data_IF_395571150925
#
_entry.id   IF_395571150925
#
_cell.length_a   1.000
_cell.length_b   1.000
_cell.length_c   1.000
_cell.angle_alpha   90.00
_cell.angle_beta   90.00
_cell.angle_gamma   90.00
#
_symmetry.space_group_name_H-M   'P 1'
#
loop_
_entity.id
_entity.type
_entity.pdbx_description
1 polymer ?
#
# COMPACT_ATOMS: atom_id res chain seq x y z
N UNK A 1 8.83 18.02 -10.12
CA UNK A 1 9.08 18.04 -11.79
C UNK A 1 8.20 16.89 -12.78
N UNK A 2 6.81 17.57 -12.75
CA UNK A 2 6.07 16.34 -13.77
C UNK A 2 5.89 16.69 -15.10
N UNK A 3 6.37 15.85 -15.95
CA UNK A 3 6.27 16.14 -17.26
C UNK A 3 4.64 16.59 -17.78
N UNK A 4 4.43 17.92 -18.25
CA UNK A 4 3.32 17.63 -19.15
C UNK A 4 3.01 17.72 -20.33
N UNK A 5 2.75 16.37 -20.25
CA UNK A 5 2.39 16.40 -21.96
C UNK A 5 0.45 16.64 -22.01
N UNK A 6 0.38 17.66 -22.81
CA UNK A 6 -0.67 18.67 -22.43
C UNK A 6 -1.51 17.94 -24.15
N UNK A 7 -2.39 17.20 -24.42
CA UNK A 7 -3.04 16.97 -25.25
C UNK A 7 -4.71 17.74 -25.14
N UNK A 8 -4.91 18.59 -26.13
CA UNK A 8 -6.19 19.67 -26.02
C UNK A 8 -7.05 18.76 -26.24
N UNK A 9 -8.37 18.53 -25.04
CA UNK A 9 -9.16 17.72 -24.53
C UNK A 9 -9.29 16.53 -23.54
N UNK A 10 -8.38 16.41 -23.16
CA UNK A 10 -7.89 15.39 -22.03
C UNK A 10 -8.25 15.84 -20.50
N UNK A 11 -9.38 15.00 -19.93
CA UNK A 11 -9.32 15.01 -18.68
C UNK A 11 -8.03 14.62 -17.71
N UNK A 12 -7.41 15.79 -17.26
CA UNK A 12 -5.86 15.37 -16.24
C UNK A 12 -6.60 14.67 -15.24
N UNK A 13 -6.58 13.13 -15.59
CA UNK A 13 -6.49 11.92 -14.41
C UNK A 13 -4.91 12.05 -13.25
N UNK A 14 -4.70 12.59 -12.40
CA UNK A 14 -4.03 12.56 -11.15
C UNK A 14 -3.60 10.80 -11.03
N UNK A 15 -2.47 10.68 -11.07
CA UNK A 15 -2.15 9.08 -10.87
C UNK A 15 -1.89 9.38 -9.50
N UNK A 16 -2.30 8.26 -8.46
CA UNK A 16 -1.79 8.15 -7.20
C UNK A 16 -0.81 7.65 -7.13
N UNK A 17 0.38 7.59 -6.67
CA UNK A 17 1.20 6.51 -5.84
C UNK A 17 1.08 5.94 -4.98
N UNK A 18 1.35 4.12 -5.40
CA UNK A 18 1.31 3.18 -4.15
C UNK A 18 2.24 2.21 -3.75
N UNK A 19 1.87 1.55 -2.69
CA UNK A 19 2.69 0.60 -2.28
C UNK A 19 1.78 -0.62 -1.99
N UNK A 20 2.92 -1.49 -2.62
CA UNK A 20 2.30 -3.19 -2.79
C UNK A 20 3.07 -4.29 -1.86
N UNK A 21 2.66 -5.45 -0.95
CA UNK A 21 3.90 -6.31 -0.16
C UNK A 21 3.72 -7.51 -0.21
N UNK A 22 4.53 -7.98 -0.85
CA UNK A 22 4.61 -9.40 -1.06
C UNK A 22 5.56 -10.29 0.02
N UNK A 23 4.96 -10.71 0.89
CA UNK A 23 5.38 -11.74 1.91
C UNK A 23 5.41 -13.13 1.46
N UNK A 24 6.58 -13.81 0.92
CA UNK A 24 6.84 -14.92 0.70
C UNK A 24 7.23 -15.49 1.88
N UNK A 25 7.43 -16.95 2.33
CA UNK A 25 7.56 -18.25 3.20
C UNK A 25 8.04 -19.14 2.65
N UNK A 26 8.83 -20.26 2.55
CA UNK A 26 9.02 -21.42 2.05
C UNK A 26 10.71 -21.27 1.53
N UNK A 27 10.29 -22.49 0.23
CA UNK A 27 12.06 -21.66 -0.16
C UNK A 27 12.21 -21.28 -1.40
N UNK A 28 12.87 -21.23 -2.26
CA UNK A 28 12.72 -20.46 -4.07
C UNK A 28 11.96 -21.65 -4.59
N UNK A 29 12.39 -22.99 -4.36
CA UNK A 29 11.32 -23.99 -5.29
C UNK A 29 9.85 -24.09 -4.87
N UNK A 30 10.03 -23.90 -3.78
CA UNK A 30 8.53 -23.73 -3.01
C UNK A 30 7.77 -22.90 -1.86
N UNK A 31 7.56 -21.36 -3.19
CA UNK A 31 7.07 -19.92 -2.39
C UNK A 31 6.07 -20.26 -2.07
N UNK A 32 5.65 -20.25 -0.67
CA UNK A 32 4.14 -20.33 -0.22
C UNK A 32 4.24 -18.12 -0.09
N UNK A 33 2.87 -17.71 -0.79
CA UNK A 33 2.84 -16.06 -0.70
C UNK A 33 1.50 -15.86 0.14
N UNK A 34 1.38 -14.80 1.05
CA UNK A 34 0.15 -14.49 1.79
C UNK A 34 -0.37 -13.06 0.99
N UNK A 35 -1.84 -13.65 1.01
CA UNK A 35 -2.99 -12.60 0.61
C UNK A 35 -3.75 -12.74 1.28
N UNK A 36 -4.84 -11.77 0.89
CA UNK A 36 -5.70 -10.76 1.71
C UNK A 36 -6.97 -10.84 0.90
N UNK A 37 -8.49 -11.14 1.45
CA UNK A 37 -9.36 -10.96 0.69
C UNK A 37 -10.18 -9.42 1.37
N UNK A 38 -10.24 -8.88 -0.09
CA UNK A 38 -11.03 -7.97 0.35
C UNK A 38 -12.19 -7.82 0.71
N UNK A 39 -12.65 -6.84 1.73
CA UNK A 39 -13.80 -6.81 2.12
C UNK A 39 -14.95 -6.57 0.62
N UNK A 40 -15.86 -7.61 0.60
CA UNK A 40 -17.02 -7.49 -0.73
C UNK A 40 -18.06 -6.22 -0.78
N UNK A 41 -17.76 -5.28 0.23
CA UNK A 41 -18.23 -3.90 -0.03
C UNK A 41 -17.52 -3.30 -0.54
N UNK A 42 -16.37 -3.37 -0.87
CA UNK A 42 -15.74 -2.44 -1.57
C UNK A 42 -16.05 -1.98 -3.18
N UNK A 43 -15.97 -0.24 -3.11
CA UNK A 43 -16.80 0.23 -4.95
C UNK A 43 -15.48 -0.50 -5.88
N UNK A 44 -13.82 -0.78 -5.15
CA UNK A 44 -12.97 -1.06 -6.52
C UNK A 44 -12.36 -2.55 -5.88
N UNK A 45 -12.47 -3.87 -6.34
CA UNK A 45 -12.02 -4.87 -6.20
C UNK A 45 -12.69 -5.71 -4.89
N UNK A 46 -13.46 -5.42 -4.47
CA UNK A 46 -14.51 -6.32 -3.56
C UNK A 46 -14.46 -7.67 -3.41
N UNK A 47 -14.04 -8.22 -2.59
CA UNK A 47 -14.23 -9.58 -2.65
C UNK A 47 -13.06 -10.84 -3.18
N UNK A 48 -11.96 -9.99 -3.84
CA UNK A 48 -10.78 -10.21 -4.72
C UNK A 48 -9.46 -10.33 -3.57
N UNK A 49 -8.77 -11.75 -4.15
CA UNK A 49 -7.84 -11.95 -3.51
C UNK A 49 -6.64 -11.05 -3.96
N UNK A 50 -5.96 -10.02 -3.15
CA UNK A 50 -4.83 -9.17 -3.21
C UNK A 50 -3.71 -9.02 -2.58
N UNK A 51 -2.48 -8.46 -3.09
CA UNK A 51 -1.20 -8.27 -1.96
C UNK A 51 -1.47 -6.98 -0.97
N UNK A 52 -1.26 -7.73 -0.06
CA UNK A 52 -1.78 -6.04 0.75
C UNK A 52 -0.69 -4.68 0.63
N UNK A 53 -1.66 -3.77 0.60
CA UNK A 53 -0.91 -2.54 -0.05
C UNK A 53 -2.03 -1.17 -0.14
N UNK A 54 -1.55 -0.46 -0.41
CA UNK A 54 -2.27 0.97 -1.02
C UNK A 54 -1.44 1.63 -1.62
N UNK A 55 -2.32 3.29 -1.49
CA UNK A 55 -2.06 4.59 -1.84
C UNK A 55 -1.19 4.89 -0.53
N UNK A 56 -0.02 5.73 -1.38
CA UNK A 56 0.60 6.97 -0.37
C UNK A 56 -0.22 7.95 0.16
N UNK A 57 0.05 8.00 1.54
CA UNK A 57 -0.79 9.26 2.84
C UNK A 57 0.54 9.99 2.95
N UNK A 58 -0.30 11.18 3.47
CA UNK A 58 0.33 12.70 3.56
C UNK A 58 1.47 11.87 4.88
N UNK A 59 1.24 10.70 6.10
CA UNK A 59 1.70 10.64 6.96
C UNK A 59 2.87 9.82 6.40
N UNK A 60 2.98 9.34 5.39
CA UNK A 60 4.24 8.73 4.84
C UNK A 60 5.83 9.28 4.40
N UNK A 61 5.19 10.77 4.47
CA UNK A 61 6.40 11.57 3.75
C UNK A 61 6.65 12.27 5.40
N UNK A 62 8.14 12.37 5.03
CA UNK A 62 8.90 13.10 6.24
C UNK A 62 10.31 14.56 5.62
N UNK A 63 8.82 15.11 5.55
CA UNK A 63 9.21 16.63 5.01
C UNK A 63 9.24 16.47 3.48
N UNK A 64 9.76 17.74 2.88
CA UNK A 64 9.64 17.77 1.81
C UNK A 64 10.21 17.41 0.53
N UNK A 65 11.55 17.31 0.94
CA UNK A 65 13.13 16.51 0.22
C UNK A 65 13.40 15.30 0.50
N UNK A 66 11.71 14.46 0.96
CA UNK A 66 11.77 12.86 1.43
C UNK A 66 11.89 11.84 0.66
N UNK A 67 12.57 11.08 -0.14
CA UNK A 67 13.30 10.57 -0.84
C UNK A 67 12.34 9.50 -1.47
N UNK A 68 12.04 9.20 -2.37
CA UNK A 68 10.16 8.95 -2.81
C UNK A 68 10.21 7.43 -2.65
N UNK A 69 11.62 6.78 -2.71
CA UNK A 69 11.61 5.48 -2.41
C UNK A 69 11.30 5.07 -0.93
N UNK A 70 11.90 5.93 0.08
CA UNK A 70 11.44 5.88 1.44
C UNK A 70 9.97 6.02 1.63
N UNK A 71 9.76 7.29 0.75
CA UNK A 71 7.79 7.39 1.23
C UNK A 71 7.15 5.70 0.86
N UNK A 72 7.39 5.23 -0.65
CA UNK A 72 7.29 4.20 -0.30
C UNK A 72 7.20 2.89 0.21
N UNK A 73 8.33 2.80 1.15
CA UNK A 73 8.27 1.75 2.11
C UNK A 73 7.68 2.14 3.27
N UNK A 74 7.50 3.33 3.48
CA UNK A 74 6.76 3.87 4.69
C UNK A 74 5.05 4.00 4.67
N UNK A 75 4.64 3.36 3.59
CA UNK A 75 3.60 2.94 2.72
C UNK A 75 3.55 1.98 2.97
N UNK A 76 4.34 1.15 2.69
CA UNK A 76 4.00 -0.48 2.50
C UNK A 76 4.06 -0.93 3.80
N UNK A 77 4.89 -0.17 4.82
CA UNK A 77 4.68 -0.97 6.17
C UNK A 77 3.55 -0.24 6.92
N UNK A 78 2.68 1.05 6.85
CA UNK A 78 1.69 1.53 7.15
C UNK A 78 0.28 0.44 7.01
N UNK A 79 0.50 0.05 5.02
CA UNK A 79 -0.80 -0.95 4.94
C UNK A 79 -0.63 -2.17 5.17
N UNK A 80 0.56 -2.75 5.17
CA UNK A 80 0.55 -4.06 5.72
C UNK A 80 0.02 -4.34 7.60
N UNK A 81 0.47 -2.99 8.26
CA UNK A 81 0.10 -3.31 9.61
C UNK A 81 -1.24 -3.00 9.43
N UNK A 82 -1.90 -2.12 8.95
CA UNK A 82 -3.44 -1.44 9.13
C UNK A 82 -4.52 -2.68 8.38
N UNK A 83 -4.22 -3.29 7.60
CA UNK A 83 -4.99 -4.21 6.73
C UNK A 83 -4.88 -5.66 7.38
N UNK A 84 -3.60 -6.14 7.88
CA UNK A 84 -3.30 -7.09 8.67
C UNK A 84 -2.57 -7.71 9.91
N UNK A 85 -2.50 -6.18 10.50
CA UNK A 85 -1.70 -6.70 11.93
C UNK A 85 -0.21 -7.64 11.66
N UNK A 86 0.13 -7.99 10.60
CA UNK A 86 1.23 -9.35 11.04
C UNK A 86 2.62 -8.98 11.60
N UNK A 87 2.95 -7.45 11.37
CA UNK A 87 3.98 -6.91 11.92
C UNK A 87 3.86 -6.62 13.42
N UNK A 88 2.98 -6.40 14.45
CA UNK A 88 2.71 -6.43 15.39
C UNK A 88 3.14 -7.69 15.98
N UNK A 89 1.96 -9.33 15.07
CA UNK A 89 2.32 -10.36 16.03
C UNK A 89 3.84 -11.01 15.93
N UNK A 90 4.77 -10.33 14.75
CA UNK A 90 6.31 -10.54 14.59
C UNK A 90 7.20 -10.01 15.34
N UNK A 91 6.61 -8.55 15.63
CA UNK A 91 7.82 -7.61 16.20
C UNK A 91 7.80 -7.55 17.67
N UNK A 92 6.37 -8.25 18.08
CA UNK A 92 6.02 -7.89 19.71
C UNK A 92 6.16 -6.64 20.32
N UNK A 93 5.43 -5.84 19.37
CA UNK A 93 4.60 -4.28 19.83
C UNK A 93 3.15 -4.17 19.47
N UNK A 94 2.74 -3.15 20.13
CA UNK A 94 1.71 -2.13 19.25
C UNK A 94 1.30 -0.93 18.89
N UNK A 95 0.84 -1.11 17.62
CA UNK A 95 1.36 -0.03 16.85
C UNK A 95 -0.29 0.84 16.22
N UNK A 96 -0.19 1.91 16.30
CA UNK A 96 -1.28 2.77 16.09
C UNK A 96 -1.93 2.48 14.58
N UNK A 97 -3.23 2.33 15.28
CA UNK A 97 -4.03 2.15 13.26
C UNK A 97 -5.04 3.49 12.97
N UNK A 98 -4.82 3.98 11.63
CA UNK A 98 -5.73 4.59 11.49
C UNK A 98 -7.67 3.49 10.53
N UNK A 99 -8.41 3.91 10.87
CA UNK A 99 -9.34 3.09 10.24
C UNK A 99 -9.88 3.53 9.27
N UNK A 100 -9.47 2.98 8.06
CA UNK A 100 -10.01 3.25 6.38
C UNK A 100 -11.34 3.86 6.52
N UNK A 101 -11.96 4.35 5.90
CA UNK A 101 -13.27 4.87 5.54
C UNK A 101 -13.41 4.41 4.49
N UNK A 102 -14.87 3.14 4.19
CA UNK A 102 -14.87 1.91 3.14
C UNK A 102 -15.16 3.21 1.92
#
# INVERSE_FOLDING_TARGET
MAAECAVAGTTLVSIKSAASVILVRGSDEEPEVYLVRRAPELKFFGGYWVFPGGNVSPVDHHGEDDPGELVLKRCAVREILEETDILSATLGGEFSRERKQA
#
